data_IF_273053212052
#
_entry.id   IF_273053212052
#
_cell.length_a   1.000
_cell.length_b   1.000
_cell.length_c   1.000
_cell.angle_alpha   90.00
_cell.angle_beta   90.00
_cell.angle_gamma   90.00
#
_symmetry.space_group_name_H-M   'P 1'
#
loop_
_entity.id
_entity.type
_entity.pdbx_description
1 polymer ?
#
# COMPACT_ATOMS: atom_id res chain seq x y z
N UNK A 1 -2.18 13.32 -20.40
CA UNK A 1 -1.11 12.57 -19.35
C UNK A 1 -1.73 11.02 -19.33
N UNK A 2 -0.66 10.08 -19.08
CA UNK A 2 -1.01 8.82 -18.62
C UNK A 2 -0.42 8.48 -17.45
N UNK A 3 -1.34 8.13 -16.67
CA UNK A 3 -1.08 7.77 -15.26
C UNK A 3 -0.85 6.00 -15.19
N UNK A 4 0.43 5.56 -14.92
CA UNK A 4 0.24 4.01 -14.67
C UNK A 4 0.12 3.36 -13.23
N UNK A 5 -0.79 2.92 -12.66
CA UNK A 5 -0.96 2.37 -11.27
C UNK A 5 -0.10 1.10 -11.28
N UNK A 6 0.96 1.28 -10.46
CA UNK A 6 2.12 0.23 -9.97
C UNK A 6 1.30 -0.43 -9.04
N UNK A 7 0.36 -0.16 -7.69
CA UNK A 7 0.28 -0.89 -7.35
C UNK A 7 -0.60 -2.12 -6.87
N UNK A 8 -0.05 -2.87 -6.16
CA UNK A 8 -0.88 -4.71 -5.74
C UNK A 8 -2.04 -3.48 -4.75
N UNK A 9 -3.48 -4.43 -5.15
CA UNK A 9 -4.10 -3.94 -4.24
C UNK A 9 -4.20 -4.95 -2.71
N UNK A 10 -4.50 -3.93 -1.67
CA UNK A 10 -4.53 -4.92 -0.48
C UNK A 10 -5.87 -6.38 -0.45
N UNK A 11 -4.99 -7.55 -0.20
CA UNK A 11 -6.13 -8.74 -0.83
C UNK A 11 -6.02 -9.83 0.69
N UNK A 12 -6.93 -9.82 1.61
CA UNK A 12 -6.86 -11.12 2.38
C UNK A 12 -7.33 -12.14 2.33
N UNK A 13 -7.10 -12.73 0.78
CA UNK A 13 -7.04 -14.04 0.39
C UNK A 13 -5.62 -14.30 0.10
N UNK A 14 -4.63 -13.34 -0.23
CA UNK A 14 -3.70 -13.19 -0.72
C UNK A 14 -2.57 -13.75 0.70
N UNK A 15 -1.29 -14.01 0.56
CA UNK A 15 -0.12 -14.27 0.79
C UNK A 15 0.10 -13.24 0.94
N UNK A 16 0.06 -12.68 2.39
CA UNK A 16 1.31 -12.25 3.26
C UNK A 16 1.59 -12.82 4.53
N UNK A 17 3.35 -12.15 4.66
CA UNK A 17 3.98 -12.74 6.13
C UNK A 17 3.02 -12.39 7.20
N UNK A 18 2.32 -11.04 8.04
CA UNK A 18 1.29 -11.15 8.77
C UNK A 18 0.02 -10.99 7.87
N UNK A 19 -0.66 -12.27 8.29
CA UNK A 19 -2.00 -12.05 7.74
C UNK A 19 -3.43 -10.89 8.08
N UNK A 20 -3.70 -10.58 7.12
CA UNK A 20 -4.86 -9.22 6.70
C UNK A 20 -5.78 -9.94 6.80
N UNK A 21 -6.99 -9.24 7.79
CA UNK A 21 -7.84 -9.51 8.11
C UNK A 21 -9.10 -8.24 7.69
N UNK A 22 -9.84 -8.97 6.21
CA UNK A 22 -11.15 -8.19 5.99
C UNK A 22 -12.55 -8.76 6.33
N UNK A 23 -13.04 -7.66 7.22
CA UNK A 23 -14.31 -8.02 7.82
C UNK A 23 -15.37 -7.23 7.22
N UNK A 24 -16.57 -7.63 6.68
CA UNK A 24 -17.34 -7.33 5.65
C UNK A 24 -18.85 -6.73 6.02
N UNK A 25 -19.55 -6.13 6.48
CA UNK A 25 -20.31 -5.79 6.92
C UNK A 25 -21.42 -5.56 5.33
N UNK A 26 -22.33 -5.89 5.17
CA UNK A 26 -22.97 -6.17 4.66
C UNK A 26 -24.33 -4.39 4.44
N UNK A 27 -24.94 -4.29 3.62
CA UNK A 27 -25.52 -3.40 3.58
C UNK A 27 -26.70 -3.74 4.45
N UNK A 28 -27.35 -5.04 4.57
CA UNK A 28 -28.18 -5.03 5.34
C UNK A 28 -28.22 -4.93 7.03
N UNK A 29 -26.83 -5.67 7.01
CA UNK A 29 -26.25 -5.96 8.34
C UNK A 29 -25.83 -4.09 8.88
N UNK A 30 -25.06 -3.45 7.96
CA UNK A 30 -25.27 -1.58 8.19
C UNK A 30 -26.59 -1.15 8.39
N UNK A 31 -27.63 -1.54 8.05
CA UNK A 31 -29.10 -1.18 8.33
C UNK A 31 -29.46 -1.63 9.72
N UNK A 32 -28.93 -2.91 10.38
CA UNK A 32 -29.01 -3.01 11.86
C UNK A 32 -27.68 -2.28 12.12
N UNK A 33 -26.76 -2.37 12.25
CA UNK A 33 -25.59 -1.51 12.91
C UNK A 33 -25.93 0.01 13.29
N UNK A 34 -26.71 0.56 11.97
CA UNK A 34 -27.16 1.83 12.12
C UNK A 34 -28.32 2.16 13.66
N UNK A 35 -29.59 1.11 13.61
CA UNK A 35 -30.58 1.00 13.99
C UNK A 35 -29.65 1.26 15.74
N UNK A 36 -28.85 0.07 16.04
CA UNK A 36 -28.56 -0.26 17.22
C UNK A 36 -27.39 1.26 18.07
N UNK A 37 -26.26 1.77 16.75
CA UNK A 37 -25.97 3.08 17.26
C UNK A 37 -26.69 4.11 17.47
N UNK A 38 -27.73 4.16 16.82
CA UNK A 38 -28.68 5.30 17.30
C UNK A 38 -29.67 5.18 18.22
N UNK A 39 -29.92 3.86 18.73
CA UNK A 39 -30.53 3.07 19.73
C UNK A 39 -29.86 3.89 21.43
N UNK A 40 -28.09 2.94 21.15
CA UNK A 40 -27.70 3.27 22.18
C UNK A 40 -26.82 4.74 21.98
N UNK A 41 -26.71 5.66 21.10
CA UNK A 41 -25.52 7.01 21.51
C UNK A 41 -27.02 8.04 21.85
N UNK A 42 -27.81 7.93 20.73
CA UNK A 42 -29.01 8.71 20.74
C UNK A 42 -30.65 8.50 21.31
N UNK A 43 -30.75 7.30 21.58
CA UNK A 43 -32.06 6.93 22.17
C UNK A 43 -32.93 6.86 20.82
N UNK A 44 -32.86 6.54 19.79
CA UNK A 44 -33.15 6.75 18.73
C UNK A 44 -33.84 5.35 18.29
N UNK A 45 -35.20 5.25 18.15
CA UNK A 45 -35.65 3.78 17.37
C UNK A 45 -35.67 4.20 16.05
N UNK A 46 -34.99 3.25 15.55
CA UNK A 46 -35.09 2.90 13.83
C UNK A 46 -35.20 1.46 13.92
N UNK A 47 -36.64 1.37 13.02
CA UNK A 47 -36.90 -0.06 11.97
C UNK A 47 -35.97 -0.38 10.83
N UNK A 48 -35.11 -1.29 10.74
CA UNK A 48 -34.11 -1.18 9.43
C UNK A 48 -34.79 -1.61 8.22
N UNK A 49 -36.10 -2.23 8.45
CA UNK A 49 -37.38 -2.57 7.31
C UNK A 49 -37.56 -0.79 6.69
N UNK A 50 -37.79 0.34 7.71
CA UNK A 50 -37.87 1.55 7.34
C UNK A 50 -36.87 2.11 6.14
N UNK A 51 -35.99 1.83 6.15
CA UNK A 51 -34.97 1.88 4.97
C UNK A 51 -35.18 1.07 3.91
N UNK A 52 -34.95 1.97 2.40
CA UNK A 52 -34.78 1.66 1.33
C UNK A 52 -34.59 0.10 1.10
N UNK A 53 -35.34 -0.86 1.03
CA UNK A 53 -34.99 -2.19 0.67
C UNK A 53 -34.05 -3.04 1.88
N UNK A 54 -34.32 -2.29 3.59
CA UNK A 54 -33.85 -2.62 4.52
C UNK A 54 -32.19 -2.74 4.83
N UNK A 55 -31.79 -1.73 3.75
CA UNK A 55 -30.31 -1.39 3.30
C UNK A 55 -29.56 0.04 3.95
N UNK A 56 -28.49 -0.21 4.06
CA UNK A 56 -28.15 1.52 4.53
C UNK A 56 -26.47 1.36 4.25
N UNK A 57 -25.88 0.82 4.57
CA UNK A 57 -24.37 1.20 4.48
C UNK A 57 -23.65 -0.29 4.45
N UNK A 58 -22.44 -0.42 3.82
CA UNK A 58 -21.59 -1.21 3.81
C UNK A 58 -20.42 -0.62 4.62
N UNK A 59 -19.43 -1.71 5.26
CA UNK A 59 -18.64 -1.14 6.17
C UNK A 59 -17.09 -2.33 6.20
N UNK A 60 -16.39 -1.93 5.70
CA UNK A 60 -15.35 -2.73 5.35
C UNK A 60 -14.17 -2.43 6.72
N UNK A 61 -14.02 -3.24 6.71
CA UNK A 61 -12.67 -3.37 8.64
C UNK A 61 -11.63 -3.99 7.92
N UNK A 62 -9.76 -3.31 7.83
CA UNK A 62 -8.93 -4.12 7.55
C UNK A 62 -8.37 -4.06 8.81
N UNK A 63 -7.65 -5.28 9.24
CA UNK A 63 -6.33 -5.35 9.94
C UNK A 63 -4.97 -5.91 9.46
N UNK A 64 -4.47 -4.80 9.54
CA UNK A 64 -3.05 -4.76 8.60
C UNK A 64 -1.66 -4.41 8.90
N UNK A 65 -0.91 -4.92 8.72
CA UNK A 65 0.84 -3.46 9.42
C UNK A 65 0.38 -2.94 7.83
N UNK A 66 1.41 -1.77 8.25
CA UNK A 66 2.13 -1.09 7.38
C UNK A 66 2.76 -1.52 6.25
N UNK A 67 3.24 -2.86 6.61
CA UNK A 67 4.32 -3.51 5.43
C UNK A 67 3.85 -4.36 4.33
N UNK A 68 2.33 -4.50 4.18
CA UNK A 68 1.22 -5.06 3.73
C UNK A 68 1.53 -4.39 2.28
N UNK A 69 1.07 -4.96 0.70
CA UNK A 69 0.68 -5.14 -0.06
C UNK A 69 1.86 -3.57 -0.79
N UNK A 70 1.46 -3.05 -1.48
CA UNK A 70 2.90 -2.33 -1.98
C UNK A 70 2.50 -0.73 -0.75
N UNK A 71 4.19 -0.37 -0.29
CA UNK A 71 4.02 0.14 0.41
C UNK A 71 5.61 1.05 0.59
N UNK A 72 5.75 1.46 2.07
CA UNK A 72 7.25 2.37 2.19
C UNK A 72 7.58 1.73 3.11
N UNK A 73 8.72 1.42 2.90
CA UNK A 73 9.68 1.39 4.34
C UNK A 73 10.85 2.27 5.40
N UNK A 74 9.95 3.29 5.74
CA UNK A 74 10.61 4.36 6.50
C UNK A 74 11.89 4.20 6.82
N UNK A 75 13.68 4.78 7.33
CA UNK A 75 13.96 4.60 8.10
C UNK A 75 14.32 3.63 8.80
N UNK A 76 13.06 4.51 10.20
CA UNK A 76 12.75 4.02 11.87
C UNK A 76 12.56 2.41 11.68
N UNK A 77 12.29 1.53 10.71
CA UNK A 77 11.75 0.19 10.15
C UNK A 77 13.13 -0.68 10.82
N UNK A 78 14.07 0.37 10.03
CA UNK A 78 16.09 -0.93 10.07
C UNK A 78 16.22 -0.73 11.61
N UNK A 79 16.11 0.21 12.06
CA UNK A 79 16.66 0.43 13.97
C UNK A 79 16.08 1.57 14.10
N UNK A 80 17.28 1.33 15.32
CA UNK A 80 17.07 3.09 16.43
C UNK A 80 17.74 3.83 15.82
N UNK A 81 18.79 3.21 15.70
CA UNK A 81 20.14 4.60 15.50
C UNK A 81 20.81 4.48 13.97
N UNK A 82 21.13 5.26 13.55
CA UNK A 82 21.68 5.65 12.18
C UNK A 82 22.91 6.47 12.18
N UNK A 83 23.81 6.68 11.24
CA UNK A 83 24.98 7.93 11.15
C UNK A 83 24.42 8.84 11.36
N UNK A 84 23.42 9.19 11.17
CA UNK A 84 23.15 10.59 11.39
C UNK A 84 22.03 11.38 12.34
N UNK A 85 21.74 9.74 13.38
CA UNK A 85 21.21 10.32 14.57
C UNK A 85 20.04 9.39 14.44
N UNK A 86 18.64 9.91 15.31
CA UNK A 86 17.49 8.59 14.90
C UNK A 86 16.80 8.59 13.41
N UNK A 87 17.11 7.78 13.32
CA UNK A 87 16.09 6.92 11.96
C UNK A 87 14.73 7.88 12.12
N UNK A 88 13.97 8.37 11.21
CA UNK A 88 13.20 9.16 10.85
C UNK A 88 11.76 7.98 10.81
N UNK A 89 10.55 8.58 10.65
CA UNK A 89 9.41 7.96 10.59
C UNK A 89 8.96 8.07 9.72
N UNK A 90 7.74 7.73 8.64
CA UNK A 90 7.23 7.83 7.56
C UNK A 90 6.42 9.88 7.29
N UNK A 91 6.12 9.74 8.87
CA UNK A 91 5.52 10.81 8.93
C UNK A 91 6.33 12.44 8.81
N UNK A 92 7.66 11.75 9.22
CA UNK A 92 8.80 12.80 9.01
C UNK A 92 9.63 12.50 7.87
N UNK A 93 9.41 12.09 6.63
CA UNK A 93 10.18 12.35 5.63
C UNK A 93 9.38 13.57 5.08
N UNK A 94 10.30 13.82 3.69
CA UNK A 94 9.82 14.92 2.97
C UNK A 94 9.19 14.52 2.14
N UNK A 95 8.07 15.07 1.52
CA UNK A 95 7.19 14.94 0.62
C UNK A 95 7.58 15.12 -0.92
N UNK A 96 8.89 15.51 -1.34
CA UNK A 96 9.85 15.81 -2.31
C UNK A 96 9.71 13.76 -2.59
N UNK A 97 11.01 13.11 -1.63
CA UNK A 97 11.43 11.91 -1.54
C UNK A 97 10.17 11.05 -2.39
N UNK A 98 8.53 10.98 -2.70
CA UNK A 98 7.49 10.59 -3.09
C UNK A 98 7.18 11.04 -4.54
N UNK A 99 7.79 12.43 -4.63
CA UNK A 99 6.93 12.81 -6.11
C UNK A 99 8.23 13.41 -6.85
N UNK A 100 9.08 12.65 -7.39
CA UNK A 100 9.84 13.11 -8.06
C UNK A 100 10.14 12.03 -9.65
N UNK A 101 10.60 12.61 -10.34
CA UNK A 101 11.05 11.97 -11.87
C UNK A 101 11.51 10.56 -11.27
N UNK A 102 10.92 9.76 -12.46
CA UNK A 102 10.97 8.14 -12.19
C UNK A 102 11.90 7.17 -13.25
N UNK A 103 13.06 6.87 -12.95
CA UNK A 103 13.89 5.48 -13.74
C UNK A 103 12.93 4.31 -13.81
N UNK A 104 12.30 3.83 -14.60
CA UNK A 104 13.04 2.46 -14.41
C UNK A 104 13.49 1.39 -15.41
N UNK A 105 14.22 0.76 -14.79
CA UNK A 105 15.30 -0.49 -15.29
C UNK A 105 14.51 -1.49 -15.32
N UNK A 106 14.99 -1.91 -16.67
CA UNK A 106 14.44 -3.58 -16.77
C UNK A 106 15.67 -3.99 -16.21
N UNK A 107 15.39 -5.40 -15.23
CA UNK A 107 16.40 -6.43 -14.72
C UNK A 107 15.37 -7.65 -15.03
N UNK A 108 14.48 -7.87 -15.39
CA UNK A 108 13.78 -9.39 -15.56
C UNK A 108 14.46 -10.14 -15.58
N UNK A 109 15.67 -9.79 -16.92
CA UNK A 109 17.18 -11.16 -17.34
C UNK A 109 17.88 -11.67 -16.03
N UNK A 110 17.35 -11.37 -15.09
CA UNK A 110 18.12 -11.94 -13.73
C UNK A 110 17.07 -12.96 -13.41
N UNK A 111 15.86 -13.40 -13.41
CA UNK A 111 15.03 -14.17 -13.78
C UNK A 111 15.08 -15.00 -11.58
N UNK A 112 15.28 -13.71 -10.75
CA UNK A 112 15.23 -14.20 -9.26
C UNK A 112 16.55 -14.34 -8.91
N UNK A 113 17.83 -14.48 -9.82
CA UNK A 113 19.13 -14.26 -9.10
C UNK A 113 19.45 -13.25 -8.77
N UNK A 114 20.52 -12.95 -7.95
CA UNK A 114 20.84 -11.67 -7.07
C UNK A 114 21.35 -10.77 -8.10
N UNK A 115 20.59 -9.70 -8.19
CA UNK A 115 21.11 -8.36 -9.04
C UNK A 115 22.94 -7.55 -8.62
N UNK A 116 23.47 -7.45 -9.45
CA UNK A 116 24.68 -6.90 -8.95
C UNK A 116 24.59 -5.54 -10.31
N UNK A 117 25.66 -5.07 -9.64
CA UNK A 117 26.22 -3.26 -9.64
C UNK A 117 26.39 -3.55 -11.64
N UNK A 118 27.13 -4.74 -12.35
CA UNK A 118 27.25 -4.68 -13.73
C UNK A 118 25.73 -4.86 -14.30
N UNK A 119 24.81 -5.81 -13.75
CA UNK A 119 23.14 -5.08 -14.25
C UNK A 119 22.67 -4.33 -14.25
N UNK A 120 22.58 -3.17 -13.19
CA UNK A 120 22.01 -1.78 -13.17
C UNK A 120 22.98 -1.07 -14.06
N UNK A 121 24.37 -0.81 -14.80
CA UNK A 121 25.28 -0.04 -15.59
C UNK A 121 24.31 -0.88 -16.83
N UNK A 122 24.39 -1.87 -16.86
CA UNK A 122 23.41 -2.59 -18.19
C UNK A 122 21.87 -2.11 -18.10
N UNK A 123 21.53 -2.21 -17.87
CA UNK A 123 20.04 -1.75 -17.79
C UNK A 123 19.99 0.12 -18.08
N UNK A 124 20.35 0.89 -16.85
CA UNK A 124 20.96 2.63 -17.17
C UNK A 124 21.49 2.71 -18.32
N UNK A 125 22.31 2.17 -19.31
CA UNK A 125 23.07 2.41 -20.28
C UNK A 125 21.76 1.83 -21.82
N UNK A 126 20.97 0.67 -21.44
CA UNK A 126 19.78 0.36 -22.34
C UNK A 126 18.78 1.24 -22.17
N UNK A 127 18.50 2.14 -20.88
CA UNK A 127 18.16 2.99 -20.35
C UNK A 127 17.87 3.99 -21.31
N UNK A 128 19.35 4.50 -21.69
CA UNK A 128 19.99 5.75 -22.41
C UNK A 128 19.75 7.10 -20.66
N UNK A 129 19.67 6.96 -19.80
CA UNK A 129 19.86 7.48 -18.72
C UNK A 129 20.73 7.12 -18.04
N UNK A 130 21.13 7.98 -16.64
CA UNK A 130 21.63 7.86 -15.00
C UNK A 130 20.91 8.66 -14.33
N UNK A 131 20.12 7.58 -13.35
CA UNK A 131 19.14 9.05 -12.05
C UNK A 131 20.33 9.87 -11.62
N UNK A 132 19.53 11.41 -11.82
CA UNK A 132 19.52 12.25 -10.45
C UNK A 132 19.75 12.58 -9.36
N UNK A 133 20.29 13.02 -8.56
CA UNK A 133 20.07 12.97 -7.08
C UNK A 133 18.28 13.20 -6.60
N UNK A 134 17.80 12.53 -6.09
CA UNK A 134 16.25 12.47 -5.84
C UNK A 134 15.50 11.65 -6.55
N UNK A 135 15.87 11.24 -8.12
CA UNK A 135 15.30 10.25 -8.60
C UNK A 135 14.46 8.78 -8.03
N UNK A 136 13.57 8.72 -8.52
CA UNK A 136 13.35 7.47 -8.45
C UNK A 136 13.35 6.23 -8.86
N UNK A 137 14.45 5.56 -8.75
CA UNK A 137 14.74 4.63 -9.70
C UNK A 137 13.76 3.33 -9.42
N UNK A 138 13.30 2.44 -10.25
CA UNK A 138 12.26 1.30 -10.42
C UNK A 138 12.81 0.39 -10.50
N UNK A 139 13.10 -0.60 -10.01
CA UNK A 139 13.59 -2.16 -10.26
C UNK A 139 12.68 -2.79 -10.95
N UNK A 140 12.51 -3.17 -12.05
CA UNK A 140 11.94 -4.19 -12.52
C UNK A 140 12.42 -5.92 -12.95
N UNK A 141 12.44 -6.91 -11.70
CA UNK A 141 12.95 -7.74 -11.60
C UNK A 141 11.95 -9.00 -12.33
N UNK A 142 10.56 -8.74 -12.60
CA UNK A 142 9.15 -9.28 -13.36
C UNK A 142 9.09 -10.66 -11.59
N UNK A 143 9.48 -10.07 -10.58
CA UNK A 143 8.91 -10.96 -8.91
C UNK A 143 7.11 -10.43 -9.28
N UNK A 144 6.65 -9.18 -9.98
CA UNK A 144 5.21 -9.21 -9.69
C UNK A 144 4.37 -9.87 -10.49
N UNK A 145 5.11 -10.49 -11.07
CA UNK A 145 4.16 -11.51 -12.04
C UNK A 145 3.81 -12.83 -11.26
N UNK A 146 4.37 -13.22 -10.36
CA UNK A 146 4.23 -14.47 -9.53
C UNK A 146 3.16 -14.50 -8.16
#
# INVERSE_FOLDING_TARGET
MRILDLSAPVDATGFEPEPVVHDVLSAADGARHLSDRLREHLGVELDPAELPGGEFLTLDTLTLTTHTGTHVDAPAHYGSTAAYGRPRTIDELPLDWFLAPGLLLDLTAADGDTITAPDLERAMKAAGHRPDPGDIVLLDTGAARW
#
